data_IF_997863730034
#
_entry.id   IF_997863730034
#
_cell.length_a   1.000
_cell.length_b   1.000
_cell.length_c   1.000
_cell.angle_alpha   90.00
_cell.angle_beta   90.00
_cell.angle_gamma   90.00
#
_symmetry.space_group_name_H-M   'P 1'
#
loop_
_entity.id
_entity.type
_entity.pdbx_description
1 polymer ?
#
# COMPACT_ATOMS: atom_id res chain seq x y z
N UNK A 1 20.38 0.08 8.07
CA UNK A 1 19.43 -0.44 7.71
C UNK A 1 18.44 0.54 7.35
N UNK A 2 17.67 0.34 5.92
CA UNK A 2 16.87 1.98 6.10
C UNK A 2 15.05 1.53 5.96
N UNK A 3 14.68 2.39 7.23
CA UNK A 3 13.54 2.23 7.53
C UNK A 3 12.43 2.54 6.30
N UNK A 4 11.55 1.73 6.13
CA UNK A 4 10.48 1.97 4.90
C UNK A 4 9.21 2.64 5.57
N UNK A 5 8.65 3.33 4.15
CA UNK A 5 7.59 4.13 4.28
C UNK A 5 6.56 3.39 5.28
N UNK A 6 5.93 4.08 6.49
CA UNK A 6 4.51 3.53 6.53
C UNK A 6 3.36 3.40 5.52
N UNK A 7 3.05 2.01 5.33
CA UNK A 7 1.60 1.74 4.16
C UNK A 7 0.35 2.88 4.33
N UNK A 8 -0.09 3.49 3.13
CA UNK A 8 -1.02 4.18 3.45
C UNK A 8 -2.53 3.16 2.94
N UNK A 9 -3.57 3.47 2.95
CA UNK A 9 -4.87 3.00 2.68
C UNK A 9 -4.64 1.79 1.54
N UNK A 10 -4.47 2.42 0.59
CA UNK A 10 -4.61 1.81 -0.76
C UNK A 10 -3.31 0.71 -1.06
N UNK A 11 -2.42 1.01 -0.17
CA UNK A 11 -0.90 0.07 -0.20
C UNK A 11 -1.71 -1.43 0.86
N UNK A 12 -1.85 -1.16 1.99
CA UNK A 12 -2.79 -2.02 2.57
C UNK A 12 -3.56 -3.24 2.09
N UNK A 13 -4.75 -2.16 1.42
CA UNK A 13 -5.78 -2.80 0.39
C UNK A 13 -4.99 -4.02 -0.89
N UNK A 14 -3.85 -3.29 -1.73
CA UNK A 14 -3.30 -3.59 -2.91
C UNK A 14 -2.62 -5.03 -2.53
N UNK A 15 -2.61 -5.01 -0.88
CA UNK A 15 -1.09 -6.50 -0.40
C UNK A 15 -2.08 -7.23 -0.52
N UNK A 16 -3.26 -7.17 0.73
CA UNK A 16 -4.40 -8.25 0.58
C UNK A 16 -5.13 -8.66 -1.03
N UNK A 17 -5.41 -8.03 -1.64
CA UNK A 17 -6.33 -8.09 -3.26
C UNK A 17 -5.01 -8.57 -4.44
N UNK A 18 -3.39 -8.18 -4.26
CA UNK A 18 -2.49 -8.87 -4.92
C UNK A 18 -2.41 -10.65 -4.48
N UNK A 19 -2.48 -10.77 -3.40
CA UNK A 19 -2.02 -12.05 -3.07
C UNK A 19 -3.12 -13.07 -3.41
N UNK A 20 -4.41 -12.70 -3.55
CA UNK A 20 -5.67 -12.79 -3.96
C UNK A 20 -5.62 -13.51 -5.34
N UNK A 21 -5.14 -12.04 -5.96
CA UNK A 21 -5.47 -12.23 -7.38
C UNK A 21 -3.70 -13.12 -7.83
N UNK A 22 -2.91 -13.18 -7.55
CA UNK A 22 -1.49 -14.21 -7.96
C UNK A 22 -2.23 -15.60 -7.63
N UNK A 23 -2.84 -15.83 -5.94
CA UNK A 23 -3.37 -17.42 -5.81
C UNK A 23 -4.15 -17.71 -6.56
N UNK A 24 -5.42 -17.17 -7.17
CA UNK A 24 -6.02 -17.35 -8.19
C UNK A 24 -5.97 -17.10 -9.65
N UNK A 25 -4.93 -16.42 -10.08
CA UNK A 25 -4.09 -16.94 -11.33
C UNK A 25 -2.51 -16.27 -11.40
N UNK A 26 -1.81 -17.36 -11.42
CA UNK A 26 -0.53 -17.21 -11.59
C UNK A 26 0.03 -17.01 -12.54
N UNK A 27 -0.64 -16.65 -13.91
CA UNK A 27 0.13 -16.30 -14.84
C UNK A 27 0.03 -14.70 -15.04
N UNK A 28 -0.83 -13.94 -14.50
CA UNK A 28 -0.96 -12.40 -14.36
C UNK A 28 0.07 -11.55 -13.83
N UNK A 29 0.76 -10.73 -14.45
CA UNK A 29 1.72 -9.92 -14.00
C UNK A 29 1.41 -8.95 -13.25
N UNK A 30 2.56 -8.23 -12.50
CA UNK A 30 2.35 -7.74 -11.23
C UNK A 30 2.01 -6.21 -11.50
N UNK A 31 2.35 -5.69 -12.79
CA UNK A 31 1.65 -4.84 -13.24
C UNK A 31 0.46 -5.00 -14.17
N UNK A 32 -0.59 -5.64 -14.50
CA UNK A 32 -1.67 -5.77 -14.90
C UNK A 32 -2.26 -6.25 -13.05
N UNK A 33 -2.11 -6.99 -12.57
CA UNK A 33 -3.09 -6.96 -11.75
C UNK A 33 -2.65 -5.55 -10.57
N UNK A 34 -1.69 -4.36 -10.57
CA UNK A 34 -1.74 -3.39 -10.10
C UNK A 34 -3.04 -2.43 -10.70
N UNK A 35 -3.01 -2.23 -12.10
CA UNK A 35 -3.91 -1.96 -12.86
C UNK A 35 -5.68 -2.35 -12.39
N UNK A 36 -5.37 -3.51 -12.51
CA UNK A 36 -7.15 -4.41 -11.43
C UNK A 36 -7.12 -3.71 -10.39
N UNK A 37 -6.26 -3.64 -9.33
CA UNK A 37 -6.72 -3.26 -8.07
C UNK A 37 -6.48 -2.09 -7.66
N UNK A 38 -6.16 -1.35 -8.97
CA UNK A 38 -6.45 0.25 -9.00
C UNK A 38 -7.71 0.32 -9.32
N UNK A 39 -8.49 -0.20 -10.46
CA UNK A 39 -9.78 0.26 -10.98
C UNK A 39 -10.78 -0.65 -9.38
N UNK A 40 -10.32 -1.39 -8.95
CA UNK A 40 -11.53 -2.25 -8.20
C UNK A 40 -11.53 -1.07 -6.76
N UNK A 41 -9.97 -0.55 -6.03
CA UNK A 41 -10.06 0.83 -5.16
C UNK A 41 -11.28 1.93 -5.55
N UNK A 42 -11.07 2.15 -6.56
CA UNK A 42 -11.85 3.03 -7.44
C UNK A 42 -13.38 3.00 -6.98
N UNK A 43 -13.51 1.58 -7.26
CA UNK A 43 -15.02 1.39 -7.38
C UNK A 43 -15.19 0.86 -5.84
N UNK A 44 -14.14 0.99 -5.15
CA UNK A 44 -14.78 -0.01 -4.10
C UNK A 44 -15.75 0.78 -3.04
N UNK A 45 -16.65 0.01 -2.02
CA UNK A 45 -17.23 0.77 -1.39
C UNK A 45 -17.21 1.91 -0.03
N UNK A 46 -17.72 2.78 0.29
CA UNK A 46 -16.98 3.78 1.13
C UNK A 46 -16.48 3.68 2.63
N UNK A 47 -17.24 1.93 3.13
CA UNK A 47 -17.33 1.61 4.19
C UNK A 47 -15.79 0.88 4.42
N UNK A 48 -15.27 0.34 3.37
CA UNK A 48 -14.32 -0.55 3.15
C UNK A 48 -13.03 0.49 3.08
N UNK A 49 -13.68 1.76 2.40
CA UNK A 49 -12.06 2.62 2.26
C UNK A 49 -11.84 2.90 3.66
N UNK A 50 -13.05 2.96 4.02
CA UNK A 50 -12.84 3.71 5.74
C UNK A 50 -12.10 2.75 6.56
N UNK A 51 -12.36 1.83 6.30
CA UNK A 51 -11.29 0.26 7.35
C UNK A 51 -9.68 0.35 7.08
N UNK A 52 -9.95 0.69 5.37
CA UNK A 52 -8.54 0.72 5.28
C UNK A 52 -7.77 1.85 5.62
N UNK A 53 -8.96 3.26 5.51
CA UNK A 53 -8.43 4.10 6.63
C UNK A 53 -7.56 4.39 7.90
N UNK A 54 -8.83 3.77 8.92
CA UNK A 54 -8.39 3.50 9.76
C UNK A 54 -6.89 2.52 10.28
N UNK A 55 -7.15 1.84 9.22
CA UNK A 55 -5.73 0.34 9.54
C UNK A 55 -4.13 1.27 9.40
N UNK A 56 -4.77 2.15 8.19
CA UNK A 56 -3.38 2.86 7.40
C UNK A 56 -2.88 3.97 8.51
N UNK A 57 -3.71 4.59 9.60
CA UNK A 57 -3.49 5.25 10.38
C UNK A 57 -3.18 4.39 11.32
N UNK A 58 -3.29 3.45 12.22
CA UNK A 58 -2.81 2.91 12.91
C UNK A 58 -1.66 2.10 12.71
N UNK A 59 -1.25 1.62 11.57
CA UNK A 59 0.10 1.46 10.76
C UNK A 59 0.69 2.93 11.00
N UNK A 60 0.52 4.32 10.95
CA UNK A 60 1.35 5.36 10.99
C UNK A 60 1.70 5.67 12.13
N UNK A 61 0.68 5.04 13.11
CA UNK A 61 0.88 6.14 15.06
C UNK A 61 1.88 4.86 15.10
N UNK A 62 2.05 3.22 14.88
CA UNK A 62 3.25 2.47 15.06
C UNK A 62 4.26 2.99 14.62
N UNK A 63 4.42 3.17 13.30
CA UNK A 63 5.44 3.43 12.82
C UNK A 63 5.93 4.58 13.23
N UNK A 64 5.20 5.83 13.87
CA UNK A 64 5.67 6.93 14.37
C UNK A 64 5.86 6.51 15.72
N UNK A 65 5.66 5.56 16.76
CA UNK A 65 6.16 4.83 18.29
C UNK A 65 7.35 3.94 17.67
N UNK A 66 7.26 3.29 16.83
CA UNK A 66 8.79 2.34 16.49
C UNK A 66 9.74 2.88 16.27
N UNK A 67 9.49 4.64 15.59
CA UNK A 67 10.72 5.22 15.04
C UNK A 67 10.56 6.58 15.62
N UNK A 68 10.42 7.19 16.17
CA UNK A 68 10.37 8.45 16.66
C UNK A 68 10.89 9.64 15.85
N UNK A 69 12.13 9.01 15.55
CA UNK A 69 13.16 10.28 14.46
C UNK A 69 13.00 10.13 13.47
N UNK A 70 11.57 9.16 12.73
CA UNK A 70 11.94 8.78 11.20
C UNK A 70 11.67 10.04 10.24
N UNK A 71 12.24 10.30 9.14
CA UNK A 71 11.70 11.38 8.59
C UNK A 71 12.31 11.02 6.94
N UNK A 72 10.75 11.12 6.23
CA UNK A 72 10.73 10.92 5.22
C UNK A 72 12.20 12.23 4.09
N UNK A 73 13.45 11.28 3.89
CA UNK A 73 14.11 12.38 3.09
C UNK A 73 14.04 11.52 1.64
N UNK A 74 13.20 12.00 0.59
CA UNK A 74 13.28 11.65 -0.61
C UNK A 74 14.51 11.53 -1.17
N UNK A 75 15.19 10.63 -1.97
CA UNK A 75 16.60 10.66 -2.83
C UNK A 75 15.87 11.11 -4.13
N UNK A 76 16.23 12.76 -4.83
CA UNK A 76 16.08 12.76 -5.64
C UNK A 76 17.47 11.58 -6.81
N UNK A 77 16.20 11.15 -7.63
CA UNK A 77 17.11 10.13 -8.95
C UNK A 77 17.27 10.87 -9.57
N UNK A 78 19.18 11.40 -10.33
CA UNK A 78 19.59 12.00 -11.41
C UNK A 78 19.02 11.36 -12.51
N UNK A 79 18.18 11.28 -13.52
CA UNK A 79 17.89 10.80 -14.49
C UNK A 79 19.13 10.58 -15.31
N UNK A 80 19.25 9.46 -16.00
CA UNK A 80 20.29 9.12 -16.50
C UNK A 80 19.37 8.67 -17.55
#
# INVERSE_FOLDING_TARGET
KKIPRPPNSFILYRRVKLNNILIENKKISLSEASKIIGQMWRNEDEREKLRWAILADKEKLKHAQDYPDYVYRPKRSTKR
#
